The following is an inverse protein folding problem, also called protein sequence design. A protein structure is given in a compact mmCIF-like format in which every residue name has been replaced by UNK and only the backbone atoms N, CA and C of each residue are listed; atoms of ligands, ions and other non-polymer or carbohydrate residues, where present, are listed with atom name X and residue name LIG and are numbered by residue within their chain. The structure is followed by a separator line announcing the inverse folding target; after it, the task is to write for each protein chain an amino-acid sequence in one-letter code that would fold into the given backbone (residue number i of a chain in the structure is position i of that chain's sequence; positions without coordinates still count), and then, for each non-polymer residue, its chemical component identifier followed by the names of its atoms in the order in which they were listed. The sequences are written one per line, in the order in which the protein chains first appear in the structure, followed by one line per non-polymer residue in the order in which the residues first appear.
data_IF_721005737324
#
_entry.id   IF_721005737324
#
_cell.length_a   1.000
_cell.length_b   1.000
_cell.length_c   1.000
_cell.angle_alpha   90.00
_cell.angle_beta   90.00
_cell.angle_gamma   90.00
#
_symmetry.space_group_name_H-M   'P 1'
#
loop_
_entity.id
_entity.type
_entity.pdbx_description
1 polymer ?
#
# COMPACT_ATOMS: atom_id res chain seq x y z
N UNK A 1 -27.64 -5.58 -30.49
CA UNK A 1 -27.02 -6.85 -29.79
C UNK A 1 -25.65 -5.74 -28.77
N UNK A 2 -24.77 -5.22 -29.88
CA UNK A 2 -23.57 -4.83 -28.87
C UNK A 2 -23.88 -3.89 -27.65
N UNK A 3 -24.82 -3.11 -27.88
CA UNK A 3 -24.94 -1.97 -26.80
C UNK A 3 -25.44 -2.66 -25.47
N UNK A 4 -26.24 -3.51 -25.70
CA UNK A 4 -26.84 -4.41 -24.33
C UNK A 4 -25.84 -5.03 -23.58
N UNK A 5 -25.17 -5.77 -24.69
CA UNK A 5 -23.61 -6.51 -23.85
C UNK A 5 -22.70 -5.69 -23.33
N UNK A 6 -22.59 -4.51 -24.22
CA UNK A 6 -21.47 -3.59 -23.53
C UNK A 6 -22.21 -3.34 -21.86
N UNK A 7 -23.76 -2.73 -21.89
CA UNK A 7 -24.35 -2.26 -20.79
C UNK A 7 -23.95 -3.44 -19.66
N UNK A 8 -24.38 -4.43 -20.32
CA UNK A 8 -24.47 -5.66 -18.93
C UNK A 8 -22.89 -5.95 -18.31
N UNK A 9 -21.68 -5.61 -19.32
CA UNK A 9 -20.17 -6.04 -18.91
C UNK A 9 -20.46 -5.16 -17.87
N UNK A 10 -20.51 -3.57 -18.26
CA UNK A 10 -20.52 -2.26 -17.22
C UNK A 10 -21.22 -2.27 -15.79
N UNK A 11 -21.96 -3.36 -16.03
CA UNK A 11 -22.95 -3.69 -14.96
C UNK A 11 -22.39 -5.12 -13.72
N UNK A 12 -21.56 -5.54 -14.81
CA UNK A 12 -20.92 -6.80 -13.61
C UNK A 12 -19.83 -5.94 -13.54
N UNK A 13 -19.10 -5.49 -13.96
CA UNK A 13 -17.85 -4.76 -13.33
C UNK A 13 -18.19 -3.71 -12.19
N UNK A 14 -19.20 -3.60 -11.80
CA UNK A 14 -19.85 -2.44 -10.88
C UNK A 14 -20.10 -3.43 -9.92
N UNK A 15 -20.54 -4.52 -10.06
CA UNK A 15 -20.92 -5.47 -9.12
C UNK A 15 -19.69 -6.36 -8.15
N UNK A 16 -18.72 -6.70 -9.64
CA UNK A 16 -17.82 -7.29 -8.66
C UNK A 16 -16.59 -6.55 -7.92
N UNK A 17 -16.83 -4.50 -8.28
CA UNK A 17 -16.34 -3.96 -7.31
C UNK A 17 -16.52 -3.74 -6.31
N UNK A 18 -18.07 -3.98 -6.20
CA UNK A 18 -18.94 -3.58 -5.01
C UNK A 18 -18.45 -5.21 -3.91
N UNK A 19 -18.44 -6.17 -4.43
CA UNK A 19 -18.32 -7.60 -3.62
C UNK A 19 -17.27 -7.11 -3.06
N UNK A 20 -16.03 -7.15 -3.97
CA UNK A 20 -14.45 -6.72 -3.49
C UNK A 20 -14.56 -5.87 -2.09
N UNK A 21 -14.97 -4.51 -1.72
CA UNK A 21 -15.50 -3.76 -0.96
C UNK A 21 -16.26 -3.91 -0.18
N UNK A 22 -17.24 -4.98 -0.16
CA UNK A 22 -18.05 -5.80 0.67
C UNK A 22 -17.35 -6.93 1.31
N UNK A 23 -16.15 -6.61 2.18
CA UNK A 23 -15.18 -7.46 3.09
C UNK A 23 -16.09 -8.23 4.14
N UNK A 24 -17.80 -8.02 4.49
CA UNK A 24 -17.73 -7.84 5.76
C UNK A 24 -18.96 -8.95 5.43
N UNK A 25 -18.82 -10.42 4.86
CA UNK A 25 -19.93 -11.35 5.15
C UNK A 25 -19.55 -11.72 7.07
N UNK A 26 -20.86 -11.74 7.51
CA UNK A 26 -20.99 -11.96 9.16
C UNK A 26 -22.46 -12.50 8.98
N UNK A 27 -22.45 -13.70 7.78
CA UNK A 27 -23.79 -13.90 8.01
C UNK A 27 -23.24 -15.55 7.81
N UNK A 28 -22.75 -16.25 8.46
CA UNK A 28 -22.66 -17.70 8.14
C UNK A 28 -22.25 -18.19 9.15
N UNK A 29 -23.53 -18.95 9.77
CA UNK A 29 -23.92 -19.89 10.81
C UNK A 29 -23.02 -19.62 12.59
N UNK A 30 -23.58 -19.51 13.19
CA UNK A 30 -24.03 -19.74 14.68
C UNK A 30 -25.56 -19.69 14.81
N UNK A 31 -26.09 -20.80 14.27
CA UNK A 31 -27.49 -20.80 15.21
C UNK A 31 -26.88 -21.83 16.20
N UNK A 32 -27.30 -21.56 17.21
CA UNK A 32 -27.10 -22.62 18.45
C UNK A 32 -27.86 -22.11 19.76
N UNK A 33 -29.08 -22.19 20.28
CA UNK A 33 -28.98 -22.40 21.33
C UNK A 33 -29.40 -20.89 23.00
N UNK A 34 -30.57 -20.55 22.59
CA UNK A 34 -31.27 -19.97 23.84
C UNK A 34 -30.97 -19.81 25.46
N UNK A 35 -30.07 -19.03 25.51
CA UNK A 35 -30.28 -18.58 26.59
C UNK A 35 -28.91 -17.29 26.92
N UNK A 36 -29.83 -16.00 27.37
CA UNK A 36 -28.72 -14.73 28.25
C UNK A 36 -28.35 -14.21 27.64
N UNK A 37 -28.80 -12.61 27.55
CA UNK A 37 -28.43 -11.27 26.82
C UNK A 37 -26.85 -11.13 27.18
N UNK A 38 -26.02 -11.83 26.77
CA UNK A 38 -24.53 -11.23 27.24
C UNK A 38 -24.34 -9.82 26.04
N UNK A 39 -23.78 -9.18 26.51
CA UNK A 39 -23.32 -7.70 25.98
C UNK A 39 -22.28 -8.12 24.74
N UNK A 40 -22.72 -7.91 23.66
CA UNK A 40 -21.33 -8.53 22.44
C UNK A 40 -20.50 -7.70 22.75
N UNK A 41 -19.48 -8.89 23.10
CA UNK A 41 -18.22 -8.47 23.15
C UNK A 41 -17.65 -8.13 22.22
N UNK A 42 -17.43 -6.65 22.04
CA UNK A 42 -16.78 -5.47 21.24
C UNK A 42 -15.38 -6.60 20.88
N UNK A 43 -15.10 -7.08 19.40
CA UNK A 43 -13.44 -7.10 19.42
C UNK A 43 -12.33 -5.67 20.08
N UNK A 44 -12.06 -6.55 20.90
CA UNK A 44 -10.46 -5.69 21.28
C UNK A 44 -10.08 -4.89 19.95
N UNK A 45 -10.05 -3.37 19.45
CA UNK A 45 -9.48 -2.90 18.65
C UNK A 45 -7.90 -3.39 17.95
N UNK A 46 -7.54 -3.67 16.80
CA UNK A 46 -6.46 -3.92 16.44
C UNK A 46 -5.55 -3.61 16.77
N UNK A 47 -4.30 -4.25 17.35
CA UNK A 47 -3.10 -3.75 18.22
C UNK A 47 -2.40 -3.06 16.82
N UNK A 48 -1.77 -2.27 17.91
CA UNK A 48 -0.51 -1.07 16.98
C UNK A 48 0.74 -2.07 16.95
N UNK A 49 1.14 -2.39 15.82
CA UNK A 49 2.97 -2.37 15.89
C UNK A 49 4.09 -1.50 15.00
N UNK A 50 4.56 -1.65 15.28
CA UNK A 50 5.79 -0.93 14.84
C UNK A 50 6.69 -1.81 14.34
N UNK A 51 7.20 -1.82 13.15
CA UNK A 51 8.33 -2.74 12.53
C UNK A 51 9.65 -2.24 12.37
N UNK A 52 9.52 -0.97 12.99
CA UNK A 52 10.84 0.29 12.85
C UNK A 52 11.78 -0.33 14.19
N UNK A 53 11.15 -0.34 15.21
CA UNK A 53 11.34 -0.70 17.07
C UNK A 53 11.17 -1.99 17.08
N UNK A 54 10.32 -2.98 16.50
CA UNK A 54 9.56 -4.42 17.08
C UNK A 54 9.17 -4.24 18.45
N UNK A 55 8.17 -3.32 18.49
CA UNK A 55 7.41 -2.43 19.61
C UNK A 55 5.99 -2.32 19.15
N UNK A 56 5.30 -3.51 20.30
CA UNK A 56 3.94 -2.96 20.53
C UNK A 56 3.24 -2.09 20.89
N UNK A 57 1.72 -1.78 21.03
CA UNK A 57 1.26 -0.79 21.69
C UNK A 57 1.67 0.81 21.58
N UNK A 58 2.86 1.27 21.47
CA UNK A 58 3.53 2.03 21.54
C UNK A 58 3.16 3.40 20.67
N UNK A 59 3.43 2.87 19.08
CA UNK A 59 2.88 3.73 18.05
C UNK A 59 2.94 2.51 16.62
N UNK A 60 2.52 2.84 15.82
CA UNK A 60 2.96 2.14 14.39
C UNK A 60 4.04 3.07 13.71
N UNK A 61 4.32 1.95 12.43
CA UNK A 61 5.39 2.80 11.58
C UNK A 61 5.49 3.83 11.41
N UNK A 62 4.35 4.97 11.11
CA UNK A 62 4.74 5.96 10.78
C UNK A 62 4.69 7.13 11.53
N UNK A 63 4.81 6.98 13.16
CA UNK A 63 4.96 7.62 14.54
C UNK A 63 5.80 7.47 15.18
N UNK A 64 6.76 6.47 14.50
CA UNK A 64 7.98 6.03 14.75
C UNK A 64 8.67 6.85 14.90
N UNK A 65 9.83 7.22 15.80
CA UNK A 65 10.70 8.75 16.61
C UNK A 65 11.74 8.07 15.92
N UNK A 66 12.64 7.00 15.78
CA UNK A 66 13.38 7.01 15.33
C UNK A 66 13.14 6.85 13.00
N UNK A 67 11.83 6.91 13.03
CA UNK A 67 12.04 7.71 11.43
C UNK A 67 12.46 8.94 11.44
N UNK A 68 12.38 9.43 12.01
CA UNK A 68 13.12 11.25 11.95
C UNK A 68 14.67 10.92 12.10
N UNK A 69 15.22 9.99 12.66
CA UNK A 69 16.88 9.82 12.61
C UNK A 69 17.31 9.26 11.16
N UNK A 70 16.14 8.45 10.27
CA UNK A 70 16.37 8.60 8.67
C UNK A 70 16.27 10.02 7.72
N UNK A 71 16.29 10.89 8.22
CA UNK A 71 16.21 12.05 7.31
C UNK A 71 17.42 12.21 6.64
N UNK A 72 18.56 11.91 6.84
CA UNK A 72 19.60 11.06 5.97
C UNK A 72 19.24 10.50 4.30
N UNK A 73 17.86 10.21 4.35
CA UNK A 73 17.34 9.67 3.72
C UNK A 73 17.15 11.07 2.65
N UNK A 74 18.01 11.03 1.37
CA UNK A 74 18.13 11.52 -0.10
C UNK A 74 16.89 11.96 -0.69
N UNK A 75 17.09 13.70 -0.40
CA UNK A 75 15.64 14.59 -0.37
C UNK A 75 15.09 13.63 -1.49
N UNK A 76 13.92 13.35 -1.21
CA UNK A 76 12.72 12.92 -2.15
C UNK A 76 13.24 13.91 -3.73
N UNK A 77 13.48 13.38 -4.84
CA UNK A 77 13.68 13.24 -6.21
C UNK A 77 13.13 14.89 -6.52
N UNK A 78 13.52 16.10 -7.10
CA UNK A 78 12.61 17.05 -6.80
C UNK A 78 12.59 17.24 -8.99
N UNK A 79 12.89 16.12 -9.30
CA UNK A 79 12.71 15.83 -10.60
C UNK A 79 10.94 16.05 -11.15
N UNK A 80 11.11 17.29 -11.98
CA UNK A 80 9.53 17.35 -12.58
C UNK A 80 9.54 17.11 -13.96
N UNK A 81 9.59 15.80 -14.30
CA UNK A 81 9.61 14.93 -15.44
C UNK A 81 8.82 15.39 -16.08
N UNK A 82 8.57 15.24 -17.70
CA UNK A 82 7.67 15.20 -18.46
C UNK A 82 6.99 14.23 -18.39
N UNK A 83 5.75 14.41 -18.37
CA UNK A 83 4.77 12.37 -18.55
C UNK A 83 5.16 12.06 -19.91
N UNK A 84 5.59 10.90 -19.64
CA UNK A 84 5.87 10.12 -20.76
C UNK A 84 7.66 9.86 -21.39
N UNK A 85 8.12 10.60 -20.70
CA UNK A 85 9.59 10.83 -20.91
C UNK A 85 10.82 10.19 -19.74
N UNK A 86 11.39 9.44 -19.96
CA UNK A 86 12.23 8.42 -19.06
C UNK A 86 13.09 9.26 -18.47
N UNK A 87 13.38 9.30 -16.97
CA UNK A 87 14.26 9.64 -16.49
C UNK A 87 15.71 9.52 -16.72
N UNK A 88 16.67 9.48 -17.25
CA UNK A 88 18.29 8.90 -17.20
C UNK A 88 18.39 8.05 -15.50
N UNK A 89 18.69 6.86 -15.88
CA UNK A 89 19.59 6.24 -14.90
C UNK A 89 20.56 5.45 -15.37
N UNK A 90 21.22 5.18 -14.60
CA UNK A 90 22.54 4.18 -14.92
C UNK A 90 22.24 3.16 -13.82
N UNK A 91 22.66 1.81 -14.75
CA UNK A 91 22.56 0.50 -13.88
C UNK A 91 23.94 0.26 -13.19
N UNK A 92 25.13 1.11 -13.58
CA UNK A 92 26.54 1.14 -13.02
C UNK A 92 26.15 1.36 -11.55
N UNK A 93 26.23 2.84 -11.83
CA UNK A 93 25.98 3.64 -10.27
C UNK A 93 24.79 3.60 -9.47
N UNK A 94 24.17 2.87 -9.90
CA UNK A 94 22.63 2.53 -9.73
C UNK A 94 21.74 3.64 -9.16
N UNK A 95 22.15 4.65 -9.96
CA UNK A 95 21.57 6.30 -9.15
C UNK A 95 21.18 6.43 -10.79
N UNK A 96 20.33 7.57 -10.48
CA UNK A 96 19.81 8.86 -11.06
C UNK A 96 20.56 10.07 -11.85
N UNK A 97 20.83 10.40 -12.99
CA UNK A 97 21.29 11.54 -13.22
C UNK A 97 22.09 11.74 -15.15
N UNK A 98 22.42 10.69 -14.98
CA UNK A 98 23.14 9.75 -16.48
C UNK A 98 22.40 8.57 -16.93
N UNK A 99 22.63 8.43 -18.29
CA UNK A 99 22.39 7.39 -18.89
C UNK A 99 23.73 6.38 -18.61
N UNK A 100 23.21 4.87 -18.90
CA UNK A 100 24.48 4.07 -18.43
C UNK A 100 25.09 3.81 -19.33
N UNK A 101 24.82 4.18 -20.48
CA UNK A 101 26.01 4.49 -21.42
C UNK A 101 27.44 5.90 -21.88
N UNK A 102 26.51 7.00 -21.26
CA UNK A 102 27.39 7.95 -20.90
C UNK A 102 27.85 8.31 -19.53
N UNK A 103 27.84 7.22 -18.67
CA UNK A 103 28.82 6.66 -17.44
C UNK A 103 30.23 6.78 -17.51
N UNK A 104 31.24 7.83 -16.47
CA UNK A 104 32.42 7.86 -16.46
C UNK A 104 32.73 6.85 -14.78
N UNK A 105 32.63 5.35 -15.14
CA UNK A 105 33.21 4.55 -14.39
C UNK A 105 34.49 4.63 -13.84
N UNK A 106 35.32 5.46 -14.18
CA UNK A 106 36.91 5.35 -14.06
C UNK A 106 37.61 6.45 -12.82
N UNK A 107 35.83 5.97 -11.68
CA UNK A 107 36.64 6.86 -10.55
C UNK A 107 37.39 5.92 -9.85
N UNK A 108 38.70 5.73 -10.03
CA UNK A 108 39.00 4.83 -8.57
C UNK A 108 39.68 5.64 -7.73
N UNK A 109 39.02 5.08 -6.13
CA UNK A 109 38.89 6.19 -5.14
C UNK A 109 40.79 6.05 -4.71
#
# INVERSE_FOLDING_TARGET
MLPLKNKELKEDMEKMAAAALNGNNTNELDDYDSREKEPVKKKPPPRLFCDICDCFDLHDTEDCPTQMQMNDSPPHSAYHGVKGEERPYCDICEVFGHWTDACNDDQTF
#
